data_IF_461210178572
#
_entry.id   IF_461210178572
#
_cell.length_a   1.000
_cell.length_b   1.000
_cell.length_c   1.000
_cell.angle_alpha   90.00
_cell.angle_beta   90.00
_cell.angle_gamma   90.00
#
_symmetry.space_group_name_H-M   'P 1'
#
loop_
_entity.id
_entity.type
_entity.pdbx_description
1 polymer ?
#
# COMPACT_ATOMS: atom_id res chain seq x y z
N UNK A 1 11.20 -12.56 43.55
CA UNK A 1 10.59 -12.81 42.29
C UNK A 1 11.38 -12.31 41.45
N UNK A 2 11.71 -13.68 40.69
CA UNK A 2 12.76 -13.96 39.43
C UNK A 2 12.30 -14.01 38.40
N UNK A 3 11.50 -13.89 37.98
CA UNK A 3 10.72 -13.54 36.41
C UNK A 3 11.01 -11.96 35.50
N UNK A 4 11.48 -11.96 34.51
CA UNK A 4 11.47 -11.05 33.92
C UNK A 4 11.12 -10.66 32.48
N UNK A 5 10.41 -10.04 31.68
CA UNK A 5 10.43 -9.39 30.54
C UNK A 5 11.10 -8.38 30.55
N UNK A 6 12.08 -8.59 29.65
CA UNK A 6 12.69 -7.31 28.86
C UNK A 6 13.12 -7.48 27.45
N UNK A 7 12.37 -5.75 27.02
CA UNK A 7 12.21 -5.39 25.76
C UNK A 7 13.30 -4.13 25.43
N UNK A 8 12.89 -4.13 24.17
CA UNK A 8 14.04 -3.49 23.58
C UNK A 8 13.57 -2.14 23.72
N UNK A 9 14.68 -0.67 24.10
CA UNK A 9 14.68 0.27 24.35
C UNK A 9 14.05 0.88 23.74
N UNK A 10 13.61 0.78 22.37
CA UNK A 10 12.18 1.62 21.47
C UNK A 10 10.97 1.30 21.63
N UNK A 11 11.12 0.50 22.86
CA UNK A 11 9.55 0.13 23.20
C UNK A 11 9.62 0.92 24.39
N UNK A 12 8.84 2.24 24.27
CA UNK A 12 8.49 3.46 25.42
C UNK A 12 7.94 2.48 26.49
N UNK A 13 7.79 2.61 27.62
CA UNK A 13 7.36 2.43 28.98
C UNK A 13 5.59 2.25 28.85
N UNK A 14 5.27 3.42 28.41
CA UNK A 14 3.88 3.87 28.05
C UNK A 14 3.23 3.03 27.19
N UNK A 15 3.61 2.30 26.69
CA UNK A 15 3.01 0.72 25.65
C UNK A 15 3.07 -0.23 26.24
N UNK A 16 3.59 -0.31 27.25
CA UNK A 16 3.46 -1.57 28.27
C UNK A 16 1.87 -1.53 29.02
N UNK A 17 1.15 -2.20 28.83
CA UNK A 17 -0.32 -1.67 28.89
C UNK A 17 -0.87 -2.43 30.46
N UNK A 18 -0.13 -3.63 30.84
CA UNK A 18 -0.02 -4.68 31.98
C UNK A 18 1.15 -5.36 32.21
N UNK A 19 1.06 -5.76 33.35
CA UNK A 19 1.95 -6.67 33.72
C UNK A 19 2.15 -7.50 34.64
N UNK A 20 2.02 -8.53 34.80
CA UNK A 20 1.56 -9.51 35.93
C UNK A 20 2.04 -11.18 35.79
N UNK A 21 1.63 -11.53 37.24
CA UNK A 21 2.72 -13.02 37.60
C UNK A 21 1.07 -13.63 37.96
N UNK A 22 1.05 -14.76 36.95
CA UNK A 22 -0.19 -15.76 37.06
C UNK A 22 0.28 -16.55 38.16
N UNK A 23 -0.41 -16.92 39.12
CA UNK A 23 0.21 -17.58 40.62
C UNK A 23 -0.73 -19.11 40.73
N UNK A 24 -1.78 -18.75 39.61
CA UNK A 24 -3.11 -19.66 40.24
C UNK A 24 -3.07 -20.77 38.60
N UNK A 25 -2.33 -20.56 37.52
CA UNK A 25 -2.59 -21.05 36.26
C UNK A 25 -1.32 -22.51 36.66
N UNK A 26 -2.34 -23.77 36.51
CA UNK A 26 -1.65 -24.92 36.44
C UNK A 26 -1.42 -25.07 35.32
N UNK A 27 -0.09 -25.02 34.98
CA UNK A 27 0.78 -25.29 33.80
C UNK A 27 1.66 -26.14 34.15
N UNK A 28 1.53 -26.97 35.13
CA UNK A 28 2.55 -28.19 35.63
C UNK A 28 3.75 -27.69 35.92
N UNK A 29 4.07 -26.41 36.52
CA UNK A 29 5.44 -26.06 36.37
C UNK A 29 5.56 -25.49 37.92
N UNK A 30 6.54 -25.51 38.68
CA UNK A 30 6.79 -24.99 39.94
C UNK A 30 7.37 -23.37 39.56
N UNK A 31 7.36 -22.69 38.94
CA UNK A 31 7.57 -21.39 38.16
C UNK A 31 6.17 -20.98 38.34
N UNK A 32 6.10 -19.37 38.33
CA UNK A 32 4.70 -18.36 37.97
C UNK A 32 5.05 -18.24 36.87
N UNK A 33 3.68 -17.87 35.69
CA UNK A 33 3.64 -17.16 34.61
C UNK A 33 3.29 -16.07 34.82
N UNK A 34 4.32 -15.16 33.71
CA UNK A 34 4.23 -13.82 33.71
C UNK A 34 4.16 -13.30 32.43
N UNK A 35 3.09 -12.44 32.24
CA UNK A 35 2.25 -12.26 31.31
C UNK A 35 2.15 -10.47 31.29
N UNK A 36 2.66 -9.69 29.81
CA UNK A 36 3.08 -8.67 29.70
C UNK A 36 1.95 -8.13 28.50
N UNK A 37 1.38 -7.55 28.20
CA UNK A 37 0.90 -6.72 27.08
C UNK A 37 0.99 -5.89 26.76
N UNK A 38 1.68 -5.48 25.65
CA UNK A 38 2.24 -4.21 25.54
C UNK A 38 1.67 -3.82 23.77
N UNK A 39 1.13 -2.38 24.04
CA UNK A 39 1.07 -2.30 22.33
C UNK A 39 2.01 -1.46 21.41
N UNK A 40 1.92 -2.69 20.10
CA UNK A 40 2.86 -2.07 19.15
C UNK A 40 2.03 -1.34 17.96
N UNK A 41 2.80 0.07 17.89
CA UNK A 41 2.36 0.81 16.68
C UNK A 41 3.30 0.89 15.85
N UNK A 42 2.72 0.02 14.53
CA UNK A 42 3.66 0.01 13.55
C UNK A 42 3.79 1.30 12.93
N UNK A 43 4.57 1.34 12.48
CA UNK A 43 4.84 3.27 12.48
C UNK A 43 4.74 2.72 10.70
N UNK A 44 3.06 3.22 10.01
CA UNK A 44 3.49 2.89 8.43
C UNK A 44 4.55 3.70 7.90
N UNK A 45 5.54 2.78 7.50
CA UNK A 45 6.26 3.79 6.51
C UNK A 45 5.67 3.51 5.07
N UNK A 46 5.23 4.57 4.03
CA UNK A 46 5.12 3.92 2.88
C UNK A 46 5.72 3.32 2.21
N UNK A 47 5.80 2.26 1.47
CA UNK A 47 6.66 2.14 0.72
C UNK A 47 7.41 3.24 -0.09
N UNK A 48 8.39 3.32 -0.64
CA UNK A 48 9.04 4.90 -0.92
C UNK A 48 8.96 4.65 -2.59
N UNK A 49 7.87 5.12 -2.97
CA UNK A 49 7.81 4.92 -4.34
C UNK A 49 8.93 5.31 -5.09
N UNK A 50 9.27 4.35 -5.95
CA UNK A 50 10.47 4.48 -6.93
C UNK A 50 9.92 5.37 -7.97
N UNK A 51 10.72 6.63 -8.25
CA UNK A 51 10.46 7.70 -8.50
C UNK A 51 9.84 7.30 -10.91
N UNK A 52 8.60 7.64 -10.79
CA UNK A 52 8.26 6.79 -11.84
C UNK A 52 9.33 7.23 -13.47
N UNK A 53 10.18 6.10 -13.62
CA UNK A 53 11.14 6.42 -14.75
C UNK A 53 10.25 6.41 -15.63
N UNK A 54 10.58 7.91 -16.73
CA UNK A 54 10.19 8.40 -17.50
C UNK A 54 10.81 7.26 -18.96
N UNK A 55 10.20 6.77 -19.34
CA UNK A 55 10.68 5.76 -20.25
C UNK A 55 10.02 6.85 -21.34
N UNK A 56 10.76 7.65 -21.95
CA UNK A 56 11.24 8.07 -23.31
C UNK A 56 10.71 7.14 -24.12
N UNK A 57 9.60 7.27 -24.99
CA UNK A 57 9.02 6.36 -26.04
C UNK A 57 9.94 6.72 -27.04
N UNK A 58 10.55 5.29 -27.49
CA UNK A 58 11.19 5.93 -28.80
C UNK A 58 10.55 5.95 -29.85
N UNK A 59 10.13 6.60 -30.55
CA UNK A 59 9.63 7.39 -31.74
C UNK A 59 10.17 6.81 -32.89
N UNK A 60 11.41 6.40 -33.04
CA UNK A 60 12.12 5.30 -33.80
C UNK A 60 11.26 3.78 -34.38
N UNK A 61 10.69 3.60 -33.16
CA UNK A 61 9.99 2.48 -33.44
C UNK A 61 8.12 2.51 -33.78
N UNK A 62 7.75 3.95 -34.47
CA UNK A 62 6.60 3.99 -35.30
C UNK A 62 7.02 3.73 -36.50
N UNK A 63 8.24 4.01 -37.05
CA UNK A 63 8.26 4.42 -38.73
C UNK A 63 8.04 3.19 -39.54
N UNK A 64 7.01 1.84 -38.79
CA UNK A 64 6.73 0.75 -39.50
C UNK A 64 4.96 1.24 -39.93
N UNK A 65 4.16 1.05 -41.19
CA UNK A 65 3.26 1.63 -41.53
C UNK A 65 2.30 1.07 -40.53
N UNK A 66 2.40 -0.25 -40.17
CA UNK A 66 1.29 -1.21 -39.60
C UNK A 66 1.13 -0.48 -37.99
N UNK A 67 2.42 -0.47 -37.57
CA UNK A 67 2.62 0.21 -36.08
C UNK A 67 1.99 1.44 -35.92
N UNK A 68 1.96 2.36 -36.60
CA UNK A 68 1.31 3.49 -37.17
C UNK A 68 -0.44 3.34 -37.04
N UNK A 69 -0.86 2.47 -37.99
CA UNK A 69 -1.82 1.78 -37.85
C UNK A 69 -2.78 1.69 -36.46
N UNK A 70 -1.84 0.35 -36.11
CA UNK A 70 -2.28 -0.16 -34.46
C UNK A 70 -2.75 1.49 -33.36
N UNK A 71 -1.43 1.87 -33.62
CA UNK A 71 -1.29 3.09 -32.42
C UNK A 71 -2.51 3.89 -33.19
N UNK A 72 -2.38 4.71 -34.44
CA UNK A 72 -3.83 5.19 -34.49
C UNK A 72 -5.28 4.61 -33.65
N UNK A 73 -5.26 3.19 -34.24
CA UNK A 73 -6.51 3.11 -34.05
C UNK A 73 -6.88 2.46 -31.94
N UNK A 74 -5.62 2.43 -31.41
CA UNK A 74 -5.96 2.54 -29.97
C UNK A 74 -5.96 3.80 -29.51
N UNK A 75 -5.62 4.92 -30.38
CA UNK A 75 -6.02 6.07 -29.92
C UNK A 75 -7.46 6.73 -30.22
N UNK A 76 -7.25 6.53 -31.12
CA UNK A 76 -9.26 6.65 -31.91
C UNK A 76 -10.21 5.49 -30.83
N UNK A 77 -9.81 4.30 -30.47
CA UNK A 77 -10.39 3.92 -29.37
C UNK A 77 -10.67 4.58 -28.01
N UNK A 78 -9.05 4.57 -27.40
CA UNK A 78 -9.25 5.71 -26.56
C UNK A 78 -9.39 6.79 -26.35
N UNK A 79 -10.15 7.63 -27.20
CA UNK A 79 -10.76 9.22 -27.69
C UNK A 79 -12.24 8.64 -27.59
N UNK A 80 -12.70 7.42 -28.01
CA UNK A 80 -13.44 7.33 -28.25
C UNK A 80 -14.55 6.42 -27.41
N UNK A 81 -13.87 5.87 -26.17
CA UNK A 81 -14.64 5.21 -24.78
C UNK A 81 -14.56 6.38 -23.63
N UNK A 82 -13.39 7.76 -24.20
CA UNK A 82 -13.30 8.98 -23.41
C UNK A 82 -13.69 9.83 -23.81
N UNK A 83 -15.28 10.06 -24.35
CA UNK A 83 -15.83 11.46 -25.02
C UNK A 83 -16.14 12.05 -23.75
N UNK A 84 -15.87 13.39 -23.91
CA UNK A 84 -15.80 14.40 -23.20
C UNK A 84 -16.98 15.07 -23.58
N UNK A 85 -17.92 14.41 -22.68
CA UNK A 85 -19.56 15.19 -23.14
C UNK A 85 -19.77 16.67 -22.30
N UNK A 86 -19.92 17.50 -23.98
CA UNK A 86 -19.69 19.04 -23.31
C UNK A 86 -20.64 19.50 -21.57
N UNK A 87 -21.04 18.65 -21.48
CA UNK A 87 -21.58 18.93 -19.89
C UNK A 87 -20.87 18.32 -19.15
N UNK A 88 -19.23 17.76 -18.96
CA UNK A 88 -18.62 17.16 -18.16
C UNK A 88 -17.77 18.11 -17.82
N UNK A 89 -17.46 18.78 -16.32
CA UNK A 89 -16.12 19.38 -16.11
C UNK A 89 -15.33 18.62 -16.03
N UNK A 90 -14.24 19.19 -16.41
CA UNK A 90 -13.19 18.25 -16.48
C UNK A 90 -12.55 17.17 -15.72
N UNK A 91 -12.47 17.89 -14.26
CA UNK A 91 -12.57 16.99 -13.46
C UNK A 91 -13.01 15.68 -12.67
N UNK A 92 -14.51 15.82 -13.16
CA UNK A 92 -15.04 14.35 -13.54
C UNK A 92 -14.61 13.82 -14.21
N UNK A 93 -14.09 13.92 -15.33
CA UNK A 93 -13.87 13.28 -16.62
C UNK A 93 -12.84 12.81 -16.09
N UNK A 94 -11.67 13.12 -15.07
CA UNK A 94 -10.44 12.96 -14.96
C UNK A 94 -10.25 11.57 -13.96
N UNK A 95 -11.42 11.82 -12.99
CA UNK A 95 -11.96 10.57 -11.96
C UNK A 95 -12.65 9.33 -12.83
N UNK A 96 -13.05 9.26 -13.89
CA UNK A 96 -13.96 8.53 -14.58
C UNK A 96 -13.00 7.57 -15.04
N UNK A 97 -11.38 8.37 -15.47
CA UNK A 97 -9.98 7.92 -16.60
C UNK A 97 -9.40 7.29 -15.60
N UNK A 98 -9.14 7.71 -14.27
CA UNK A 98 -8.23 7.17 -13.17
C UNK A 98 -9.02 5.73 -12.25
N UNK A 99 -10.14 5.71 -12.04
CA UNK A 99 -11.01 5.01 -11.81
C UNK A 99 -11.13 3.42 -12.76
N UNK A 100 -11.41 3.85 -13.88
CA UNK A 100 -11.32 2.64 -15.18
C UNK A 100 -9.80 2.24 -14.97
N UNK A 101 -8.53 3.25 -15.09
CA UNK A 101 -7.08 2.69 -15.39
C UNK A 101 -6.83 1.75 -13.90
N UNK A 102 -7.01 1.84 -12.57
CA UNK A 102 -7.10 1.19 -11.65
C UNK A 102 -7.82 -0.32 -11.47
N UNK A 103 -8.96 -0.45 -11.86
CA UNK A 103 -9.86 -1.59 -12.05
C UNK A 103 -9.66 -2.34 -13.34
N UNK A 104 -9.18 -2.19 -14.42
CA UNK A 104 -8.61 -2.77 -15.65
C UNK A 104 -7.53 -3.84 -15.85
N UNK A 105 -6.71 -3.17 -14.91
CA UNK A 105 -5.03 -3.32 -14.95
C UNK A 105 -4.90 -4.54 -13.84
#
# INVERSE_FOLDING_TARGET
MIYYVITNRDINPSKIIDVRCLNSADVGSDHSLVLCKTRIIRKYFPPKRAAPTQTKIKVEGLNKESTEYLYRKRISKKIAGNEILENDNIWNHLERVEWTWNHLC
#
